data_IF_235053389906
#
_entry.id   IF_235053389906
#
_cell.length_a   1.000
_cell.length_b   1.000
_cell.length_c   1.000
_cell.angle_alpha   90.00
_cell.angle_beta   90.00
_cell.angle_gamma   90.00
#
_symmetry.space_group_name_H-M   'P 1'
#
loop_
_entity.id
_entity.type
_entity.pdbx_description
1 polymer ?
#
# COMPACT_ATOMS: atom_id res chain seq x y z
N UNK A 1 1.43 -11.67 -8.62
CA UNK A 1 2.06 -11.56 -7.28
C UNK A 1 3.38 -11.26 -7.92
N UNK A 2 3.87 -10.21 -7.20
CA UNK A 2 5.61 -9.79 -7.14
C UNK A 2 6.26 -11.26 -6.79
N UNK A 3 6.95 -11.70 -7.49
CA UNK A 3 7.94 -12.49 -6.76
C UNK A 3 8.95 -11.82 -5.92
N UNK A 4 8.79 -12.69 -4.73
CA UNK A 4 9.33 -11.95 -3.40
C UNK A 4 11.22 -11.85 -4.37
N UNK A 5 11.29 -10.37 -4.85
CA UNK A 5 12.73 -10.10 -4.83
C UNK A 5 13.43 -9.28 -3.17
N UNK A 6 14.01 -10.28 -2.98
CA UNK A 6 14.96 -10.29 -1.74
C UNK A 6 14.86 -8.62 -1.66
N UNK A 7 14.99 -8.03 -0.82
CA UNK A 7 15.67 -6.76 -0.75
C UNK A 7 16.95 -6.21 -0.87
N UNK A 8 17.68 -5.83 -2.01
CA UNK A 8 19.24 -5.64 -1.82
C UNK A 8 19.38 -4.60 -0.71
N UNK A 9 20.75 -5.49 -0.45
CA UNK A 9 22.10 -5.05 0.84
C UNK A 9 21.78 -3.54 0.74
N UNK A 10 21.73 -2.49 -0.32
CA UNK A 10 22.09 -1.53 -0.43
C UNK A 10 20.58 -0.80 0.32
N UNK A 11 19.52 -1.22 0.26
CA UNK A 11 18.23 -1.12 0.41
C UNK A 11 18.20 -1.45 1.49
N UNK A 12 18.30 -2.64 2.40
CA UNK A 12 18.22 -2.71 3.63
C UNK A 12 18.64 -2.08 4.59
N UNK A 13 20.56 -1.77 4.38
CA UNK A 13 20.97 -0.51 4.80
C UNK A 13 20.51 1.02 4.73
N UNK A 14 19.96 1.58 3.64
CA UNK A 14 19.84 2.95 3.73
C UNK A 14 18.05 2.48 4.32
N UNK A 15 17.20 1.50 4.43
CA UNK A 15 16.22 1.65 5.62
C UNK A 15 16.68 1.84 6.84
N UNK A 16 17.42 1.01 7.24
CA UNK A 16 18.38 0.52 8.65
C UNK A 16 18.41 2.42 8.97
N UNK A 17 19.29 2.95 8.50
CA UNK A 17 20.23 4.27 8.23
C UNK A 17 18.85 5.47 8.77
N UNK A 18 17.99 5.12 7.68
CA UNK A 18 16.59 6.30 7.76
C UNK A 18 15.84 5.68 9.26
N UNK A 19 15.25 4.50 9.76
CA UNK A 19 14.84 4.23 10.68
C UNK A 19 15.76 5.02 11.86
N UNK A 20 16.37 4.92 12.10
CA UNK A 20 17.60 5.24 13.07
C UNK A 20 17.44 6.55 13.03
N UNK A 21 17.09 7.37 12.25
CA UNK A 21 16.82 8.87 12.19
C UNK A 21 18.72 9.56 11.49
N UNK A 22 19.39 8.65 10.94
CA UNK A 22 21.08 8.70 10.82
C UNK A 22 20.91 9.15 9.29
N UNK A 23 19.91 8.91 7.92
CA UNK A 23 19.91 9.89 7.20
C UNK A 23 18.36 9.95 7.24
N UNK A 24 18.20 10.91 5.95
CA UNK A 24 16.76 11.36 5.56
C UNK A 24 15.95 10.56 4.74
N UNK A 25 14.76 10.23 5.30
CA UNK A 25 13.58 9.95 4.39
C UNK A 25 13.40 10.23 3.44
N UNK A 26 12.96 9.17 2.56
CA UNK A 26 12.47 9.83 1.16
C UNK A 26 11.61 10.62 1.18
N UNK A 27 10.56 10.22 1.68
CA UNK A 27 8.93 10.94 2.08
C UNK A 27 8.84 11.17 3.64
N UNK A 28 8.58 12.14 4.08
CA UNK A 28 7.87 11.86 5.59
C UNK A 28 6.52 12.73 5.19
N UNK A 29 5.21 11.79 6.36
CA UNK A 29 3.94 12.30 6.44
C UNK A 29 4.35 12.63 8.17
N UNK A 30 4.05 14.46 7.91
CA UNK A 30 4.24 14.94 9.31
C UNK A 30 2.96 14.90 10.09
N UNK A 31 3.18 15.10 10.97
CA UNK A 31 2.21 15.44 12.27
C UNK A 31 0.55 14.29 11.29
N UNK A 32 1.39 13.49 11.70
CA UNK A 32 -0.29 12.18 11.74
C UNK A 32 -0.39 11.43 12.98
N UNK A 33 -1.60 11.37 13.30
CA UNK A 33 -1.96 10.40 13.99
C UNK A 33 -1.94 8.90 13.75
N UNK A 34 -1.41 7.89 13.93
CA UNK A 34 -0.92 6.67 13.56
C UNK A 34 -2.03 5.80 14.34
N UNK A 35 -2.76 5.15 13.30
CA UNK A 35 -3.16 4.26 13.56
C UNK A 35 -2.57 3.10 14.02
N UNK A 36 -2.13 2.47 14.96
CA UNK A 36 -0.94 1.16 15.46
C UNK A 36 -2.17 0.11 15.61
N UNK A 37 -2.55 -0.80 14.35
CA UNK A 37 -3.34 -1.84 14.14
C UNK A 37 -2.72 -2.92 15.31
N UNK A 38 -0.99 -3.06 15.46
CA UNK A 38 -0.54 -4.26 16.74
C UNK A 38 -0.94 -4.29 17.95
N UNK A 39 -1.36 -2.98 18.28
CA UNK A 39 -1.21 -2.49 19.42
C UNK A 39 -2.67 -1.71 19.92
N UNK A 40 -3.57 -1.29 19.18
CA UNK A 40 -4.80 -0.67 18.95
C UNK A 40 -4.81 0.89 19.68
N UNK A 41 -3.29 1.22 19.79
CA UNK A 41 -3.25 2.73 20.04
C UNK A 41 -3.29 3.55 18.73
N UNK A 42 -3.71 4.97 18.98
CA UNK A 42 -2.84 6.12 18.33
C UNK A 42 -1.91 6.92 19.10
N UNK A 43 -0.69 6.69 18.31
CA UNK A 43 0.32 7.01 18.19
C UNK A 43 0.33 8.69 17.40
N UNK A 44 0.92 9.63 17.95
CA UNK A 44 1.15 10.95 17.39
C UNK A 44 2.77 10.89 16.87
N UNK A 45 2.89 11.29 15.91
CA UNK A 45 3.87 10.98 15.28
C UNK A 45 4.08 11.36 13.49
N UNK A 46 5.60 11.24 12.90
CA UNK A 46 5.55 11.36 11.81
C UNK A 46 5.98 10.05 10.94
N UNK A 47 5.36 9.14 10.08
CA UNK A 47 5.68 8.46 9.15
C UNK A 47 6.94 8.95 8.40
N UNK A 48 8.35 7.95 8.26
CA UNK A 48 9.14 7.70 7.35
C UNK A 48 9.02 6.87 6.57
N UNK A 49 9.19 7.17 5.29
CA UNK A 49 9.31 6.15 4.24
C UNK A 49 10.76 5.94 3.47
N UNK A 50 11.08 5.11 3.11
CA UNK A 50 12.69 4.60 2.64
C UNK A 50 11.88 3.92 1.67
N UNK A 51 12.14 4.59 -0.02
CA UNK A 51 11.83 3.86 -0.89
C UNK A 51 9.95 3.27 -0.84
N UNK A 52 9.96 2.01 -0.96
CA UNK A 52 8.80 1.63 -0.75
C UNK A 52 8.31 1.04 0.76
N UNK A 53 9.12 0.90 1.49
CA UNK A 53 9.17 0.75 3.19
C UNK A 53 8.73 2.10 4.14
N UNK A 54 7.87 1.39 4.79
CA UNK A 54 7.89 2.44 5.93
C UNK A 54 8.97 1.96 6.94
N UNK A 55 9.87 3.34 7.16
CA UNK A 55 11.38 2.67 7.91
C UNK A 55 10.76 3.05 9.67
N UNK A 56 10.05 3.94 10.34
CA UNK A 56 9.49 4.21 11.58
C UNK A 56 8.48 5.46 11.34
N UNK A 57 7.82 5.04 12.76
CA UNK A 57 7.09 6.20 13.16
C UNK A 57 7.66 6.61 14.64
N UNK A 58 7.70 7.83 14.40
CA UNK A 58 8.48 8.78 15.51
C UNK A 58 8.66 10.37 14.50
N UNK A 59 10.16 11.35 15.33
CA UNK A 59 10.18 12.19 14.91
C UNK A 59 11.38 12.01 13.50
N UNK A 60 11.16 12.68 12.42
CA UNK A 60 11.58 12.22 11.07
C UNK A 60 12.28 13.40 10.31
N UNK A 61 13.30 13.80 9.35
CA UNK A 61 13.60 14.90 8.15
C UNK A 61 13.30 14.00 6.86
N UNK A 62 12.54 14.14 6.05
CA UNK A 62 12.75 14.12 4.78
C UNK A 62 12.97 14.65 3.33
N UNK A 63 13.58 14.37 2.43
CA UNK A 63 13.80 15.07 1.38
C UNK A 63 12.34 15.59 0.66
N UNK A 64 10.99 15.04 1.05
CA UNK A 64 9.73 15.83 0.49
C UNK A 64 8.82 15.25 2.12
N UNK A 65 8.31 16.42 2.53
CA UNK A 65 7.79 16.60 3.87
C UNK A 65 6.32 16.73 3.28
N UNK A 66 5.41 16.06 4.17
CA UNK A 66 3.85 16.29 3.35
C UNK A 66 2.98 16.79 4.68
N UNK A 67 2.19 17.45 4.98
CA UNK A 67 2.50 17.72 6.50
C UNK A 67 0.47 17.34 6.62
N UNK A 68 0.19 16.01 7.35
CA UNK A 68 -1.04 15.37 7.27
C UNK A 68 -2.45 16.55 8.36
N UNK A 69 -1.39 17.39 9.03
CA UNK A 69 -2.15 18.20 9.67
C UNK A 69 -3.33 17.67 11.08
N UNK A 70 -2.61 16.81 11.46
CA UNK A 70 -3.15 15.99 12.79
C UNK A 70 -4.08 14.94 12.05
N UNK A 71 -4.05 14.44 10.82
CA UNK A 71 -5.55 13.51 10.58
C UNK A 71 -4.93 12.35 10.88
N UNK A 72 -5.89 11.45 10.59
CA UNK A 72 -5.30 9.80 10.90
C UNK A 72 -4.69 9.30 9.87
N UNK A 73 -3.53 8.27 10.46
CA UNK A 73 -2.87 7.47 9.33
C UNK A 73 -2.92 6.09 9.45
N UNK A 74 -3.73 5.54 8.90
CA UNK A 74 -4.05 4.28 8.66
C UNK A 74 -3.17 2.75 7.69
N UNK A 75 -3.37 1.60 8.33
CA UNK A 75 -3.09 0.66 6.89
C UNK A 75 -4.64 1.05 5.80
N UNK A 76 -4.06 0.41 4.38
CA UNK A 76 -5.06 0.64 3.56
C UNK A 76 -6.15 -0.57 3.83
N UNK A 77 -6.85 -0.04 3.26
CA UNK A 77 -8.08 -1.19 3.50
C UNK A 77 -8.12 -2.23 2.82
N UNK A 78 -8.35 -3.41 3.14
CA UNK A 78 -8.52 -5.09 2.35
C UNK A 78 -10.00 -5.20 2.59
N UNK A 79 -10.25 -5.34 1.26
CA UNK A 79 -11.87 -5.68 0.69
C UNK A 79 -11.44 -7.62 0.48
N UNK A 80 -12.02 -8.56 1.84
CA UNK A 80 -11.78 -9.80 1.79
C UNK A 80 -12.55 -10.50 0.62
N UNK A 81 -13.48 -9.97 0.20
CA UNK A 81 -14.59 -10.79 -1.05
C UNK A 81 -15.18 -9.73 -1.81
N UNK A 82 -14.45 -9.69 -3.13
CA UNK A 82 -15.11 -8.67 -4.35
C UNK A 82 -15.45 -9.90 -5.72
N UNK A 83 -16.18 -9.16 -6.23
CA UNK A 83 -16.56 -9.62 -7.79
C UNK A 83 -16.39 -8.54 -8.86
N UNK A 84 -15.16 -8.59 -9.15
CA UNK A 84 -14.59 -7.73 -9.76
C UNK A 84 -15.58 -7.26 -11.30
N UNK A 85 -16.05 -8.19 -11.69
CA UNK A 85 -17.06 -8.32 -13.07
C UNK A 85 -18.26 -7.64 -12.23
N UNK A 86 -19.05 -7.83 -11.55
CA UNK A 86 -20.08 -7.36 -11.16
C UNK A 86 -19.81 -5.70 -11.27
N UNK A 87 -18.88 -4.56 -10.86
CA UNK A 87 -18.56 -3.97 -11.20
C UNK A 87 -18.17 -2.95 -12.44
N UNK A 88 -18.97 -4.05 -13.41
CA UNK A 88 -18.55 -3.39 -14.91
C UNK A 88 -17.56 -2.73 -15.36
N UNK A 89 -16.26 -2.91 -14.71
CA UNK A 89 -14.84 -2.33 -14.94
C UNK A 89 -14.10 -3.31 -14.99
N UNK A 90 -13.12 -3.08 -15.62
CA UNK A 90 -11.64 -3.69 -15.70
C UNK A 90 -10.62 -4.00 -14.41
N UNK A 91 -9.94 -4.76 -13.92
CA UNK A 91 -8.86 -4.75 -12.76
C UNK A 91 -8.47 -3.92 -12.45
N UNK A 92 -7.71 -3.22 -13.59
CA UNK A 92 -7.04 -1.67 -13.88
C UNK A 92 -7.75 -0.47 -13.03
N UNK A 93 -9.45 -0.59 -13.63
CA UNK A 93 -10.07 0.29 -13.42
C UNK A 93 -10.64 0.97 -12.40
N UNK A 94 -10.79 -0.33 -11.79
CA UNK A 94 -11.22 -0.43 -10.33
C UNK A 94 -10.11 0.06 -9.18
N UNK A 95 -8.98 -0.56 -9.62
CA UNK A 95 -7.96 0.08 -8.66
C UNK A 95 -8.36 1.43 -8.97
N UNK A 96 -7.66 1.85 -9.97
CA UNK A 96 -7.75 3.84 -10.16
C UNK A 96 -9.04 4.16 -8.99
N UNK A 97 -10.36 3.55 -9.31
CA UNK A 97 -11.27 3.75 -8.49
C UNK A 97 -10.61 3.55 -6.80
N UNK A 98 -10.74 2.73 -6.74
CA UNK A 98 -10.51 2.71 -5.02
C UNK A 98 -8.84 2.72 -4.32
N UNK A 99 -7.90 2.85 -4.72
CA UNK A 99 -7.09 3.24 -4.41
C UNK A 99 -7.16 4.51 -4.05
N UNK A 100 -7.25 6.04 -4.77
CA UNK A 100 -7.82 7.08 -3.81
C UNK A 100 -8.92 6.85 -2.62
N UNK A 101 -9.71 6.21 -2.29
CA UNK A 101 -10.55 6.10 -1.43
C UNK A 101 -9.96 4.85 -0.50
N UNK A 102 -8.82 4.15 -0.35
CA UNK A 102 -8.12 3.87 1.09
C UNK A 102 -8.34 2.61 -0.02
N UNK A 103 -8.73 1.94 -0.63
CA UNK A 103 -8.44 0.40 -1.34
C UNK A 103 -7.70 -0.20 -1.41
N UNK A 104 -6.38 -0.48 -0.68
CA UNK A 104 -5.20 -1.22 -1.29
C UNK A 104 -4.77 -2.29 -1.60
N UNK A 105 -5.87 -3.02 -1.01
CA UNK A 105 -5.90 -4.70 -1.11
C UNK A 105 -7.27 -5.02 -1.47
N UNK A 106 -7.12 -6.41 -2.69
CA UNK A 106 -8.68 -7.34 -2.79
C UNK A 106 -8.51 -8.52 -2.90
N UNK A 107 -9.44 -9.10 -2.40
CA UNK A 107 -9.75 -10.69 -2.57
C UNK A 107 -10.70 -11.07 -3.25
N UNK A 108 -10.33 -11.33 -4.60
CA UNK A 108 -10.96 -11.63 -5.66
C UNK A 108 -11.74 -12.43 -6.22
N UNK A 109 -13.15 -12.94 -6.10
CA UNK A 109 -13.10 -14.26 -6.89
C UNK A 109 -13.57 -14.14 -8.02
N UNK A 110 -13.13 -14.41 -8.92
CA UNK A 110 -13.46 -13.93 -10.76
C UNK A 110 -14.21 -15.06 -11.30
N UNK A 111 -15.20 -15.78 -10.79
CA UNK A 111 -16.03 -16.70 -10.86
C UNK A 111 -17.08 -16.61 -12.38
N UNK A 112 -17.53 -15.37 -11.98
CA UNK A 112 -18.53 -14.58 -13.13
C UNK A 112 -17.74 -15.07 -14.72
N UNK A 113 -16.02 -14.63 -14.60
CA UNK A 113 -15.55 -14.03 -16.08
C UNK A 113 -15.02 -15.77 -16.78
N UNK A 114 -14.60 -16.60 -15.31
CA UNK A 114 -14.67 -17.85 -15.68
C UNK A 114 -15.61 -19.25 -15.88
N UNK A 115 -16.68 -18.84 -15.79
CA UNK A 115 -17.83 -19.22 -16.19
C UNK A 115 -18.23 -18.70 -17.74
N UNK A 116 -17.89 -17.58 -18.04
CA UNK A 116 -17.77 -17.19 -19.46
C UNK A 116 -16.50 -17.94 -20.62
N UNK A 117 -14.92 -17.54 -20.06
CA UNK A 117 -14.06 -17.46 -20.82
C UNK A 117 -13.21 -19.26 -20.15
N UNK A 118 -13.45 -19.49 -19.20
CA UNK A 118 -12.64 -20.54 -18.51
C UNK A 118 -11.52 -20.06 -18.31
N UNK A 119 -10.39 -20.78 -17.99
CA UNK A 119 -9.49 -20.54 -16.84
C UNK A 119 -9.00 -19.61 -17.06
N UNK A 120 -8.48 -19.13 -18.85
CA UNK A 120 -8.04 -18.37 -18.98
C UNK A 120 -8.19 -17.06 -18.69
N UNK A 121 -9.53 -16.72 -18.11
CA UNK A 121 -9.87 -15.22 -17.46
C UNK A 121 -9.37 -15.15 -16.41
N UNK A 122 -8.65 -16.12 -15.49
CA UNK A 122 -7.53 -15.90 -14.42
C UNK A 122 -6.05 -15.22 -15.07
N UNK A 123 -5.76 -15.48 -15.65
CA UNK A 123 -4.74 -14.77 -16.66
C UNK A 123 -5.20 -13.69 -16.85
N UNK A 124 -6.07 -13.53 -17.59
CA UNK A 124 -6.76 -11.81 -17.98
C UNK A 124 -6.50 -10.77 -16.68
N UNK A 125 -7.59 -11.49 -15.63
CA UNK A 125 -7.87 -10.93 -14.43
C UNK A 125 -5.77 -10.50 -13.75
N UNK A 126 -5.07 -11.53 -13.93
CA UNK A 126 -4.37 -11.25 -13.16
C UNK A 126 -3.00 -10.13 -14.09
N UNK A 127 -3.21 -10.21 -15.67
CA UNK A 127 -2.53 -9.76 -16.00
C UNK A 127 -2.77 -7.97 -15.98
N UNK A 128 -4.27 -7.95 -16.32
CA UNK A 128 -5.19 -6.51 -16.30
C UNK A 128 -4.77 -5.50 -15.17
N UNK A 129 -4.54 -6.42 -13.33
CA UNK A 129 -4.24 -6.27 -12.23
C UNK A 129 -2.83 -5.21 -12.47
N UNK A 130 -1.89 -5.69 -13.34
CA UNK A 130 -0.56 -5.35 -13.10
C UNK A 130 -0.04 -3.57 -13.73
N UNK A 131 -1.08 -3.19 -14.29
CA UNK A 131 -1.14 -1.48 -14.24
C UNK A 131 -2.27 -0.87 -13.58
N UNK A 132 -2.47 -1.36 -12.48
CA UNK A 132 -3.31 -0.44 -11.46
C UNK A 132 -2.08 0.70 -10.56
#
# INVERSE_FOLDING_TARGET
MREGVAMKKEELRKLILTAKGAVEADVVIKNCKVVNVFTGEIQEGDIAISGDQIAGVGQYQGKVEVDAGGRYAAPGFIDSHIHIESSYVSPEELGRLLVPHGGCTIIADPHEIVNVMGIEALDYMMEAAKNT
#
